data_IF_757280892121
#
_entry.id   IF_757280892121
#
_cell.length_a   1.000
_cell.length_b   1.000
_cell.length_c   1.000
_cell.angle_alpha   90.00
_cell.angle_beta   90.00
_cell.angle_gamma   90.00
#
_symmetry.space_group_name_H-M   'P 1'
#
loop_
_entity.id
_entity.type
_entity.pdbx_description
1 polymer ?
#
# COMPACT_ATOMS: atom_id res chain seq x y z
N UNK A 1 -44.17 -9.14 63.28
CA UNK A 1 -44.53 -7.90 62.93
C UNK A 1 -44.20 -7.14 61.91
N UNK A 2 -44.56 -6.10 60.95
CA UNK A 2 -44.16 -4.83 60.29
C UNK A 2 -43.38 -5.29 58.63
N UNK A 3 -44.15 -4.76 57.91
CA UNK A 3 -43.99 -4.35 56.45
C UNK A 3 -42.48 -3.15 56.27
N UNK A 4 -42.11 -3.02 55.61
CA UNK A 4 -42.18 -2.34 54.78
C UNK A 4 -41.38 -2.40 52.97
N UNK A 5 -42.08 -1.62 52.01
CA UNK A 5 -41.47 -1.55 50.78
C UNK A 5 -40.58 -0.61 50.35
N UNK A 6 -39.87 -1.09 49.16
CA UNK A 6 -39.07 0.16 48.76
C UNK A 6 -39.29 -0.29 47.38
N UNK A 7 -39.50 1.27 46.59
CA UNK A 7 -39.98 0.78 45.35
C UNK A 7 -38.66 0.71 44.05
N UNK A 8 -39.29 0.07 42.99
CA UNK A 8 -38.75 0.08 42.08
C UNK A 8 -38.56 1.38 40.97
N UNK A 9 -37.34 1.99 40.66
CA UNK A 9 -37.06 3.51 39.67
C UNK A 9 -37.15 2.68 38.47
N UNK A 10 -38.32 2.94 37.45
CA UNK A 10 -37.99 2.71 35.90
C UNK A 10 -37.53 3.87 35.66
N UNK A 11 -36.37 3.42 34.91
CA UNK A 11 -35.80 4.36 34.35
C UNK A 11 -36.43 4.49 32.74
N UNK A 12 -36.94 5.39 32.31
CA UNK A 12 -37.47 6.17 30.83
C UNK A 12 -36.40 5.88 29.85
N UNK A 13 -35.87 5.30 28.93
CA UNK A 13 -34.83 5.52 27.64
C UNK A 13 -35.36 6.26 26.81
N UNK A 14 -35.87 7.51 26.70
CA UNK A 14 -36.27 8.47 25.23
C UNK A 14 -34.92 8.09 24.05
N UNK A 15 -35.36 7.11 23.33
CA UNK A 15 -34.80 7.04 21.89
C UNK A 15 -35.24 8.33 21.10
N UNK A 16 -34.24 9.12 21.19
CA UNK A 16 -34.26 9.83 19.76
C UNK A 16 -33.72 9.67 18.68
N UNK A 17 -34.55 9.19 17.21
CA UNK A 17 -34.46 9.42 16.09
C UNK A 17 -33.70 10.14 15.51
N UNK A 18 -32.86 10.38 15.14
CA UNK A 18 -32.32 11.77 14.22
C UNK A 18 -32.22 10.92 12.38
N UNK A 19 -33.12 11.75 12.57
CA UNK A 19 -33.63 11.43 10.47
C UNK A 19 -32.19 12.38 10.21
N UNK A 20 -31.22 11.93 9.18
CA UNK A 20 -30.14 12.49 8.54
C UNK A 20 -30.71 12.26 7.27
N UNK A 21 -31.14 13.64 6.78
CA UNK A 21 -31.19 14.14 5.38
C UNK A 21 -30.42 13.76 4.54
N UNK A 22 -30.16 13.62 3.47
CA UNK A 22 -29.14 13.75 2.63
C UNK A 22 -28.88 14.80 2.17
N UNK A 23 -27.77 15.55 2.42
CA UNK A 23 -27.37 16.71 1.99
C UNK A 23 -26.90 16.66 0.25
N UNK A 24 -27.57 17.80 -0.59
CA UNK A 24 -27.26 17.96 -2.20
C UNK A 24 -26.05 18.69 -1.83
N UNK A 25 -25.12 17.91 -2.13
CA UNK A 25 -23.53 18.37 -2.69
C UNK A 25 -22.90 17.74 -2.29
N UNK A 26 -22.66 16.50 -1.26
CA UNK A 26 -21.25 16.12 -1.17
C UNK A 26 -20.56 15.89 -2.49
N UNK A 27 -19.28 16.03 -2.82
CA UNK A 27 -18.80 15.86 -3.93
C UNK A 27 -18.63 14.07 -3.76
N UNK A 28 -18.71 13.78 -5.18
CA UNK A 28 -18.74 11.90 -4.91
C UNK A 28 -17.57 11.81 -5.21
N UNK A 29 -17.20 11.10 -3.86
CA UNK A 29 -15.71 10.40 -4.25
C UNK A 29 -15.50 9.42 -5.25
N UNK A 30 -14.99 10.18 -6.12
CA UNK A 30 -14.90 9.50 -7.00
C UNK A 30 -12.94 9.09 -7.25
N UNK A 31 -13.03 7.86 -7.13
CA UNK A 31 -11.51 7.14 -7.03
C UNK A 31 -11.19 7.34 -8.70
N UNK A 32 -9.98 7.99 -8.14
CA UNK A 32 -9.33 8.08 -9.73
C UNK A 32 -9.31 7.20 -10.31
N UNK A 33 -9.76 7.22 -11.84
CA UNK A 33 -8.99 6.29 -12.80
C UNK A 33 -7.94 5.50 -12.13
N UNK A 34 -8.95 3.86 -12.65
CA UNK A 34 -7.71 3.33 -12.70
C UNK A 34 -6.43 3.31 -13.60
N UNK A 35 -4.89 3.45 -13.48
CA UNK A 35 -4.21 3.04 -15.12
C UNK A 35 -4.60 2.33 -15.71
N UNK A 36 -3.96 2.03 -17.15
CA UNK A 36 -3.89 1.20 -17.90
C UNK A 36 -2.78 0.24 -17.56
N UNK A 37 -1.63 1.02 -17.22
CA UNK A 37 -0.49 0.20 -16.57
C UNK A 37 0.06 1.25 -15.14
N UNK A 38 0.39 0.34 -14.55
CA UNK A 38 1.48 1.23 -13.32
C UNK A 38 2.75 0.34 -13.26
N UNK A 39 3.82 0.83 -12.91
CA UNK A 39 5.23 0.88 -12.82
C UNK A 39 5.34 0.44 -11.15
N UNK A 40 5.72 -0.38 -10.78
CA UNK A 40 6.13 -0.38 -8.78
C UNK A 40 7.41 -0.96 -9.18
N UNK A 41 8.27 0.39 -8.78
CA UNK A 41 9.84 0.20 -8.74
C UNK A 41 10.59 0.45 -7.88
N UNK A 42 11.35 -0.58 -7.61
CA UNK A 42 12.36 -0.49 -5.96
C UNK A 42 13.44 0.11 -6.61
N UNK A 43 14.06 0.91 -5.92
CA UNK A 43 15.50 1.77 -6.66
C UNK A 43 16.75 1.25 -5.63
N UNK A 44 18.08 1.15 -6.19
CA UNK A 44 19.05 0.92 -5.51
C UNK A 44 19.64 1.45 -3.96
N UNK A 45 19.98 0.54 -3.62
CA UNK A 45 21.52 1.07 -2.40
C UNK A 45 21.91 2.77 -2.55
N UNK A 46 21.78 3.48 -1.82
CA UNK A 46 21.93 4.92 -1.61
C UNK A 46 21.42 6.05 -2.83
N UNK A 47 20.87 5.32 -3.41
CA UNK A 47 19.78 6.15 -4.82
C UNK A 47 18.74 6.93 -3.96
N UNK A 48 18.24 8.10 -4.30
CA UNK A 48 17.83 9.65 -4.36
C UNK A 48 16.32 8.59 -3.77
N UNK A 49 15.53 9.22 -3.26
CA UNK A 49 14.07 8.86 -2.58
C UNK A 49 13.10 9.16 -3.90
N UNK A 50 12.16 7.78 -4.02
CA UNK A 50 11.40 7.83 -5.38
C UNK A 50 12.29 6.50 -5.90
N UNK A 51 11.83 6.43 -7.77
CA UNK A 51 11.87 5.71 -8.11
C UNK A 51 14.12 5.46 -8.58
N UNK A 52 14.34 6.50 -8.03
CA UNK A 52 16.10 6.44 -7.99
C UNK A 52 16.69 6.76 -9.71
N UNK A 53 17.72 7.08 -9.63
CA UNK A 53 18.38 7.78 -11.27
C UNK A 53 18.20 6.50 -12.33
N UNK A 54 18.50 5.01 -11.82
CA UNK A 54 18.05 4.39 -13.04
C UNK A 54 16.52 3.68 -13.33
N UNK A 55 15.58 3.79 -12.27
CA UNK A 55 14.06 3.85 -12.57
C UNK A 55 13.73 4.94 -13.27
N UNK A 56 13.87 6.34 -13.17
CA UNK A 56 13.28 7.21 -13.86
C UNK A 56 13.66 7.07 -15.46
N UNK A 57 14.98 6.79 -15.75
CA UNK A 57 15.09 6.56 -17.37
C UNK A 57 14.47 5.76 -18.45
N UNK A 58 14.11 4.31 -17.13
CA UNK A 58 13.27 2.99 -17.47
C UNK A 58 11.77 3.54 -17.39
N UNK A 59 11.27 4.44 -16.59
CA UNK A 59 9.49 4.88 -16.74
C UNK A 59 9.80 5.27 -17.81
N UNK A 60 10.21 6.58 -18.48
CA UNK A 60 10.41 7.51 -19.46
C UNK A 60 10.41 6.79 -20.69
N UNK A 61 11.16 5.83 -21.05
CA UNK A 61 11.39 4.99 -22.02
C UNK A 61 10.18 4.13 -22.08
N UNK A 62 9.35 3.18 -21.18
CA UNK A 62 8.14 2.67 -20.95
C UNK A 62 7.24 3.92 -21.46
N UNK A 63 7.22 4.98 -21.08
CA UNK A 63 6.23 5.76 -21.09
C UNK A 63 6.00 6.06 -22.69
N UNK A 64 7.16 6.16 -23.60
CA UNK A 64 7.11 6.21 -24.74
C UNK A 64 6.30 5.05 -25.80
N UNK A 65 6.74 4.11 -25.00
CA UNK A 65 6.00 2.81 -25.60
C UNK A 65 4.93 2.32 -25.23
N UNK A 66 4.08 3.13 -24.64
CA UNK A 66 2.98 2.40 -24.22
C UNK A 66 1.70 2.73 -25.08
N UNK A 67 2.14 4.35 -25.66
CA UNK A 67 1.24 4.45 -26.70
C UNK A 67 0.64 5.78 -25.89
N UNK A 68 -1.26 5.79 -26.10
CA UNK A 68 -1.81 6.51 -25.27
C UNK A 68 -2.18 5.86 -23.66
N UNK A 69 -1.67 5.09 -23.56
CA UNK A 69 -2.56 4.23 -22.14
C UNK A 69 -1.86 5.05 -20.94
N UNK A 70 -2.55 5.10 -20.14
CA UNK A 70 -2.17 6.04 -18.92
C UNK A 70 -1.32 5.43 -17.94
N UNK A 71 0.04 5.96 -17.38
CA UNK A 71 0.52 5.37 -16.54
C UNK A 71 0.52 5.83 -15.42
N UNK A 72 0.78 4.97 -14.05
CA UNK A 72 0.83 5.20 -12.78
C UNK A 72 2.29 4.92 -12.70
N UNK A 73 2.87 5.69 -11.16
CA UNK A 73 4.61 4.92 -10.96
C UNK A 73 4.33 4.61 -9.31
N UNK A 74 4.32 3.65 -9.22
CA UNK A 74 4.85 3.63 -7.88
C UNK A 74 6.11 3.65 -7.17
N UNK A 75 6.69 4.33 -6.33
CA UNK A 75 8.62 4.19 -5.42
C UNK A 75 7.98 2.84 -4.90
N UNK A 76 8.99 2.04 -4.47
CA UNK A 76 8.69 1.04 -3.30
C UNK A 76 9.32 2.19 -2.20
N UNK A 77 8.99 2.12 -1.11
CA UNK A 77 8.63 2.75 0.16
C UNK A 77 9.71 2.18 0.95
N UNK A 78 11.38 2.13 1.17
CA UNK A 78 11.85 0.96 2.01
C UNK A 78 13.19 2.36 1.85
N UNK A 79 14.24 2.01 3.26
CA UNK A 79 15.04 2.53 3.14
C UNK A 79 16.37 2.77 2.17
N UNK A 80 16.34 1.50 1.43
CA UNK A 80 17.44 1.86 0.54
C UNK A 80 18.96 1.86 0.86
N UNK A 81 19.20 1.31 2.25
CA UNK A 81 20.13 1.83 3.05
C UNK A 81 21.76 1.42 2.13
N UNK A 82 22.71 2.02 2.03
CA UNK A 82 24.21 1.68 2.09
C UNK A 82 25.18 0.95 3.17
N UNK A 83 24.19 0.79 4.30
CA UNK A 83 24.94 0.45 5.63
C UNK A 83 24.61 -1.13 5.70
N UNK A 84 25.03 -2.02 4.80
CA UNK A 84 25.21 -3.60 5.18
C UNK A 84 25.77 -4.02 6.12
N UNK A 85 26.22 -3.48 6.73
CA UNK A 85 27.21 -3.74 8.00
C UNK A 85 26.13 -3.96 9.52
N UNK A 86 24.96 -3.52 8.97
CA UNK A 86 24.17 -2.93 10.01
C UNK A 86 23.11 -4.53 9.94
N UNK A 87 23.08 -4.94 11.23
CA UNK A 87 22.97 -6.53 11.26
C UNK A 87 20.90 -6.62 10.96
N UNK A 88 20.42 -4.96 11.47
CA UNK A 88 18.82 -4.98 10.87
C UNK A 88 19.14 -4.82 9.11
N UNK A 89 20.01 -4.67 8.45
CA UNK A 89 20.27 -4.37 6.90
C UNK A 89 18.72 -5.23 5.80
N UNK A 90 18.82 -6.69 6.51
CA UNK A 90 17.81 -7.27 5.72
C UNK A 90 16.79 -6.98 5.91
N UNK A 91 15.91 -6.70 7.23
CA UNK A 91 14.65 -6.01 7.85
C UNK A 91 14.43 -5.00 6.35
N UNK A 92 15.39 -4.24 6.35
CA UNK A 92 14.90 -2.95 5.29
C UNK A 92 14.88 -3.22 3.91
N UNK A 93 15.37 -4.49 3.41
CA UNK A 93 14.90 -5.39 2.38
C UNK A 93 13.65 -5.77 2.22
N UNK A 94 13.37 -6.62 3.33
CA UNK A 94 12.11 -6.69 3.60
C UNK A 94 10.67 -6.01 4.03
N UNK A 95 10.94 -4.69 4.28
CA UNK A 95 10.03 -3.41 4.21
C UNK A 95 9.91 -3.16 3.19
N UNK A 96 10.86 -3.15 1.85
CA UNK A 96 11.04 -3.30 0.43
C UNK A 96 9.59 -3.82 -0.22
N UNK A 97 9.65 -5.44 0.34
CA UNK A 97 9.02 -6.51 -0.33
C UNK A 97 7.80 -6.20 0.39
N UNK A 98 7.30 -5.61 1.45
CA UNK A 98 6.21 -5.87 2.22
C UNK A 98 5.20 -4.75 1.22
N UNK A 99 5.91 -3.45 1.13
CA UNK A 99 5.45 -2.15 0.74
C UNK A 99 5.17 -3.09 -0.69
N UNK A 100 6.18 -2.81 -1.88
CA UNK A 100 5.49 -3.63 -2.95
C UNK A 100 4.45 -4.75 -2.89
N UNK A 101 4.60 -5.41 -2.48
CA UNK A 101 3.66 -6.98 -2.18
C UNK A 101 2.21 -6.23 -2.09
N UNK A 102 2.49 -5.27 -0.83
CA UNK A 102 0.66 -4.73 -0.37
C UNK A 102 0.44 -3.60 -1.39
N UNK A 103 1.19 -2.91 -2.03
CA UNK A 103 0.97 -2.08 -2.96
C UNK A 103 -0.14 -3.10 -3.74
N UNK A 104 0.68 -3.88 -4.80
CA UNK A 104 0.38 -4.71 -6.00
C UNK A 104 -0.85 -5.37 -5.36
N UNK A 105 -1.37 -5.82 -4.29
CA UNK A 105 -2.70 -6.88 -4.03
C UNK A 105 -3.50 -5.48 -3.63
N UNK A 106 -2.96 -4.24 -3.32
CA UNK A 106 -4.26 -3.55 -3.37
C UNK A 106 -4.95 -2.79 -4.55
N UNK A 107 -3.85 -2.60 -5.93
CA UNK A 107 -3.76 -2.15 -7.08
C UNK A 107 -4.63 -3.69 -7.79
N UNK A 108 -4.09 -4.37 -7.88
CA UNK A 108 -5.12 -5.88 -8.28
C UNK A 108 -6.74 -5.63 -7.48
N UNK A 109 -6.58 -5.40 -6.36
CA UNK A 109 -7.93 -5.68 -6.11
C UNK A 109 -8.95 -4.44 -5.71
N UNK A 110 -8.44 -3.34 -6.32
CA UNK A 110 -9.28 -1.95 -6.40
C UNK A 110 -9.43 -1.63 -7.98
N UNK A 111 -8.58 -2.42 -8.91
CA UNK A 111 -8.19 -1.87 -10.54
C UNK A 111 -7.69 -3.49 -11.03
N UNK A 112 -8.52 -4.63 -10.86
CA UNK A 112 -8.16 -5.60 -11.63
C UNK A 112 -7.61 -6.03 -13.15
N UNK A 113 -7.87 -4.93 -14.33
CA UNK A 113 -7.52 -4.40 -15.63
C UNK A 113 -5.93 -3.79 -15.72
N UNK A 114 -5.87 -3.06 -14.45
CA UNK A 114 -4.46 -2.46 -14.74
C UNK A 114 -3.44 -3.16 -14.98
N UNK A 115 -2.55 -3.16 -16.09
CA UNK A 115 -1.16 -4.01 -16.41
C UNK A 115 -0.36 -3.76 -15.35
N UNK A 116 0.59 -4.12 -14.38
CA UNK A 116 1.55 -4.38 -13.48
C UNK A 116 3.10 -4.61 -13.97
N UNK A 117 3.61 -3.51 -13.72
CA UNK A 117 5.29 -3.77 -14.15
C UNK A 117 6.14 -3.40 -12.96
N UNK A 118 6.41 -4.84 -12.44
CA UNK A 118 7.48 -4.58 -11.25
C UNK A 118 8.84 -4.85 -11.65
N UNK A 119 9.60 -3.63 -10.87
CA UNK A 119 10.91 -4.12 -11.56
C UNK A 119 12.32 -3.69 -10.45
N UNK A 120 13.02 -3.64 -10.25
CA UNK A 120 13.83 -3.06 -9.70
C UNK A 120 15.49 -2.90 -9.86
N UNK A 121 16.32 -2.42 -9.09
CA UNK A 121 17.70 -2.01 -9.77
C UNK A 121 18.29 -2.26 -8.56
N UNK A 122 19.71 -3.53 -8.71
CA UNK A 122 20.66 -4.01 -7.57
C UNK A 122 19.74 -4.55 -6.21
N UNK A 123 20.05 -3.96 -5.16
CA UNK A 123 19.45 -4.13 -3.86
C UNK A 123 17.64 -3.96 -4.09
N UNK A 124 17.10 -3.24 -5.05
CA UNK A 124 15.78 -3.17 -5.19
C UNK A 124 15.41 -4.40 -6.34
N UNK A 125 16.37 -4.47 -7.31
CA UNK A 125 15.86 -6.10 -8.14
C UNK A 125 15.89 -7.31 -7.11
N UNK A 126 16.48 -7.41 -6.00
CA UNK A 126 16.37 -8.32 -4.89
C UNK A 126 14.92 -8.09 -4.05
N UNK A 127 14.15 -6.78 -4.05
CA UNK A 127 13.26 -6.28 -3.24
C UNK A 127 12.31 -6.98 -4.42
N UNK A 128 11.93 -6.48 -5.58
CA UNK A 128 11.66 -7.24 -6.80
C UNK A 128 10.84 -8.38 -6.87
N UNK A 129 12.29 -8.99 -6.89
CA UNK A 129 12.34 -10.49 -7.31
C UNK A 129 11.83 -11.29 -6.03
N UNK A 130 11.56 -11.07 -4.80
CA UNK A 130 10.95 -11.41 -3.69
C UNK A 130 9.43 -11.50 -3.71
N UNK A 131 9.19 -10.25 -4.06
CA UNK A 131 7.69 -10.06 -3.96
C UNK A 131 7.05 -10.68 -4.69
N UNK A 132 7.34 -11.37 -5.89
CA UNK A 132 6.95 -12.58 -6.35
C UNK A 132 7.26 -13.71 -6.13
N UNK A 133 8.09 -14.17 -5.27
CA UNK A 133 8.57 -15.12 -4.32
C UNK A 133 7.48 -16.39 -4.31
N UNK A 134 7.24 -17.26 -4.21
CA UNK A 134 6.61 -18.43 -3.66
C UNK A 134 6.91 -18.95 -2.05
N UNK A 135 8.80 -18.59 -2.01
CA UNK A 135 9.43 -18.75 -1.10
C UNK A 135 9.44 -17.55 -0.34
N UNK A 136 9.28 -17.54 0.74
CA UNK A 136 9.86 -16.69 2.32
C UNK A 136 11.01 -16.99 2.44
N UNK A 137 12.07 -16.78 2.28
CA UNK A 137 13.39 -16.91 2.61
C UNK A 137 13.49 -16.99 4.39
N UNK A 138 14.34 -18.32 4.49
CA UNK A 138 14.72 -18.49 6.12
C UNK A 138 15.02 -17.54 6.86
N UNK A 139 14.64 -17.24 8.19
CA UNK A 139 14.53 -16.17 9.07
C UNK A 139 13.97 -14.56 8.61
N UNK A 140 12.90 -14.90 7.94
CA UNK A 140 12.14 -13.46 7.91
C UNK A 140 10.79 -14.27 8.23
N UNK A 141 10.38 -13.34 9.80
CA UNK A 141 8.88 -13.62 10.66
C UNK A 141 7.62 -13.10 9.79
N UNK A 142 6.64 -14.01 9.60
CA UNK A 142 5.53 -14.05 8.71
C UNK A 142 4.68 -12.90 9.16
N UNK A 143 5.03 -12.54 10.16
CA UNK A 143 4.13 -11.26 10.60
C UNK A 143 5.26 -10.47 11.25
N UNK A 144 5.34 -8.85 11.07
CA UNK A 144 5.73 -8.39 11.95
C UNK A 144 4.42 -7.44 12.37
#
# INVERSE_FOLDING_TARGET
>A
MSFQVRAALTVLTAAAALCVAPMPGAPAAGADPCPDVEVVFARGSGEPPGIGGIGQPFVDALRSQIGSRSLAVYAVKYPASTDFSNPDFPATVIDGIRDASSHLESMVASCPNTREVLGGYSQGAAVAGYTTSAVVPPGVPASA
#
